data_IF_857293722340
#
_entry.id   IF_857293722340
#
_cell.length_a   1.000
_cell.length_b   1.000
_cell.length_c   1.000
_cell.angle_alpha   90.00
_cell.angle_beta   90.00
_cell.angle_gamma   90.00
#
_symmetry.space_group_name_H-M   'P 1'
#
loop_
_entity.id
_entity.type
_entity.pdbx_description
1 polymer ?
#
# COMPACT_ATOMS: atom_id res chain seq x y z
N UNK A 1 22.68 14.28 0.81
CA UNK A 1 21.82 14.17 1.93
C UNK A 1 20.89 13.06 1.84
N UNK A 2 20.78 12.84 3.19
CA UNK A 2 20.31 11.43 3.82
C UNK A 2 18.59 11.46 3.51
N UNK A 3 18.10 10.39 3.07
CA UNK A 3 17.19 10.29 3.05
C UNK A 3 16.14 9.63 4.30
N UNK A 4 15.11 10.31 5.08
CA UNK A 4 14.67 10.16 6.09
C UNK A 4 13.30 9.22 5.52
N UNK A 5 12.89 8.19 6.27
CA UNK A 5 12.25 7.37 6.02
C UNK A 5 11.16 7.61 6.72
N UNK A 6 9.70 7.37 6.70
CA UNK A 6 8.28 7.52 7.03
C UNK A 6 8.50 6.73 8.21
N UNK A 7 9.32 5.77 8.34
CA UNK A 7 9.39 4.07 9.98
C UNK A 7 10.12 5.28 10.91
N UNK A 8 11.30 5.85 10.09
CA UNK A 8 12.59 6.19 10.60
C UNK A 8 11.93 7.56 11.97
N UNK A 9 11.46 8.31 10.87
CA UNK A 9 10.62 9.91 11.28
C UNK A 9 9.45 9.39 12.27
N UNK A 10 8.83 8.26 12.60
CA UNK A 10 7.77 8.14 13.37
C UNK A 10 7.96 7.73 14.55
N UNK A 11 9.22 6.72 14.08
CA UNK A 11 9.87 5.99 15.33
C UNK A 11 10.87 7.22 16.68
N UNK A 12 11.23 8.03 15.68
CA UNK A 12 11.77 9.09 16.30
C UNK A 12 11.16 10.55 17.37
N UNK A 13 9.75 10.84 16.29
CA UNK A 13 8.65 11.45 17.01
C UNK A 13 7.75 10.85 18.08
N UNK A 14 8.03 9.37 18.58
CA UNK A 14 7.65 9.33 19.73
C UNK A 14 8.46 9.71 20.66
N UNK A 15 9.39 10.42 20.82
CA UNK A 15 10.32 11.21 21.66
C UNK A 15 10.66 12.61 21.70
N UNK A 16 10.18 12.91 20.12
CA UNK A 16 10.38 14.65 19.95
C UNK A 16 8.65 14.77 19.02
N UNK A 17 8.28 15.81 20.21
CA UNK A 17 6.60 16.24 19.32
C UNK A 17 6.89 17.10 18.29
N UNK A 18 7.25 16.75 16.98
CA UNK A 18 6.94 17.32 16.09
C UNK A 18 7.14 16.63 14.74
N UNK A 19 6.14 16.82 13.91
CA UNK A 19 6.01 16.25 12.30
C UNK A 19 6.97 17.60 11.80
N UNK A 20 7.59 16.97 10.93
CA UNK A 20 8.13 17.79 9.81
C UNK A 20 7.00 18.69 8.89
N UNK A 21 6.83 19.53 8.75
CA UNK A 21 6.01 20.33 7.83
C UNK A 21 5.94 20.15 6.50
N UNK A 22 6.50 19.65 5.99
CA UNK A 22 6.39 18.78 4.13
C UNK A 22 5.51 17.85 4.59
N UNK A 23 4.80 16.82 5.69
CA UNK A 23 4.05 15.93 5.84
C UNK A 23 2.57 16.40 6.63
N UNK A 24 2.42 17.65 7.36
CA UNK A 24 1.39 18.71 7.72
C UNK A 24 0.48 19.13 6.32
N UNK A 25 -0.64 18.23 6.35
CA UNK A 25 -1.60 18.76 5.52
C UNK A 25 -2.31 20.43 5.49
N UNK A 26 -2.85 20.72 4.13
CA UNK A 26 -3.11 21.88 4.64
C UNK A 26 -4.54 21.73 5.51
N UNK A 27 -5.05 22.65 6.09
CA UNK A 27 -6.20 22.93 6.77
C UNK A 27 -7.46 22.58 6.78
N UNK A 28 -7.74 22.27 5.07
CA UNK A 28 -8.87 21.73 4.15
C UNK A 28 -8.49 20.44 4.19
N UNK A 29 -7.43 19.72 4.17
CA UNK A 29 -7.48 18.45 3.99
C UNK A 29 -6.93 18.05 5.45
N UNK A 30 -6.68 18.69 6.29
CA UNK A 30 -6.46 17.93 7.55
C UNK A 30 -7.69 17.17 8.06
N UNK A 31 -7.54 15.98 8.99
CA UNK A 31 -8.92 15.30 9.49
C UNK A 31 -10.23 16.61 10.27
N UNK A 32 -11.11 16.77 9.03
CA UNK A 32 -11.52 17.21 10.25
C UNK A 32 -13.00 16.35 10.56
N UNK A 33 -14.31 16.51 11.26
CA UNK A 33 -15.11 16.00 11.78
C UNK A 33 -16.13 16.06 10.15
N UNK A 34 -15.79 14.56 10.10
CA UNK A 34 -16.59 14.06 8.53
C UNK A 34 -17.66 14.94 7.92
N UNK A 35 -17.48 15.33 6.71
CA UNK A 35 -18.11 15.96 6.05
C UNK A 35 -19.25 15.66 5.69
N UNK A 36 -19.81 14.45 5.82
CA UNK A 36 -20.81 12.71 5.56
C UNK A 36 -21.61 13.49 6.76
N UNK A 37 -22.62 13.93 6.81
CA UNK A 37 -23.58 13.81 8.25
C UNK A 37 -24.84 13.33 7.73
N UNK A 38 -25.05 12.42 7.78
CA UNK A 38 -25.78 10.96 7.32
C UNK A 38 -25.55 9.05 8.30
N UNK A 39 -26.16 8.44 7.31
CA UNK A 39 -26.05 7.14 7.23
C UNK A 39 -24.98 6.53 7.24
N UNK A 40 -23.87 6.20 7.72
CA UNK A 40 -22.46 5.48 7.17
C UNK A 40 -22.96 4.99 5.76
N UNK A 41 -22.67 5.75 4.88
CA UNK A 41 -22.80 4.36 3.93
C UNK A 41 -22.11 3.19 3.48
N UNK A 42 -23.05 2.10 3.22
CA UNK A 42 -22.37 0.70 3.54
C UNK A 42 -21.39 0.54 1.86
N UNK A 43 -20.29 0.13 2.00
CA UNK A 43 -19.27 -0.53 0.54
C UNK A 43 -20.16 -1.63 0.15
N UNK A 44 -20.54 -1.77 -0.99
CA UNK A 44 -21.21 -2.95 -1.78
C UNK A 44 -20.37 -4.21 -1.45
N UNK A 45 -21.10 -4.87 -1.55
CA UNK A 45 -19.80 -6.54 -1.04
C UNK A 45 -20.89 -7.03 -2.08
N UNK A 46 -19.52 -8.22 -3.32
CA UNK A 46 -19.97 -8.86 -4.30
C UNK A 46 -19.14 -10.50 -3.67
N UNK A 47 -20.44 -11.06 -3.57
CA UNK A 47 -20.02 -12.71 -3.25
C UNK A 47 -19.77 -13.32 -4.57
N UNK A 48 -18.48 -14.03 -4.47
CA UNK A 48 -18.18 -14.73 -5.78
C UNK A 48 -18.34 -16.35 -5.38
N UNK A 49 -18.87 -16.86 -4.09
CA UNK A 49 -19.55 -18.16 -4.19
C UNK A 49 -21.41 -18.16 -4.12
N UNK A 50 -21.59 -16.77 -4.37
CA UNK A 50 -22.81 -16.94 -5.19
C UNK A 50 -23.15 -17.92 -6.57
N UNK A 51 -24.05 -18.75 -6.49
CA UNK A 51 -24.50 -19.65 -7.79
C UNK A 51 -24.47 -18.20 -8.69
N UNK A 52 -24.37 -18.57 -10.05
CA UNK A 52 -24.42 -17.73 -11.25
C UNK A 52 -23.66 -16.57 -11.79
N UNK A 53 -22.92 -17.19 -12.53
CA UNK A 53 -21.59 -16.05 -12.92
C UNK A 53 -22.04 -14.40 -13.59
N UNK A 54 -23.67 -14.71 -14.43
CA UNK A 54 -24.51 -13.95 -14.80
C UNK A 54 -24.84 -12.62 -13.38
N UNK A 55 -25.48 -13.46 -12.43
CA UNK A 55 -25.59 -12.37 -10.95
C UNK A 55 -24.27 -11.39 -10.56
N UNK A 56 -23.05 -12.15 -10.29
CA UNK A 56 -21.77 -11.86 -9.85
C UNK A 56 -21.49 -10.64 -10.87
N UNK A 57 -20.86 -11.19 -11.98
CA UNK A 57 -20.81 -9.73 -13.07
C UNK A 57 -22.42 -8.81 -13.24
N UNK A 58 -23.31 -8.83 -12.74
CA UNK A 58 -24.67 -7.93 -12.56
C UNK A 58 -24.32 -6.76 -11.37
N UNK A 59 -24.29 -7.50 -10.34
CA UNK A 59 -23.47 -6.91 -9.19
C UNK A 59 -22.53 -5.89 -9.19
N UNK A 60 -21.60 -6.92 -9.81
CA UNK A 60 -20.35 -5.91 -10.02
C UNK A 60 -20.28 -4.34 -11.04
N UNK A 61 -20.97 -4.48 -11.79
CA UNK A 61 -21.52 -3.77 -13.05
C UNK A 61 -22.18 -2.58 -12.37
N UNK A 62 -23.23 -2.59 -11.57
CA UNK A 62 -23.95 -2.19 -10.80
C UNK A 62 -23.53 -0.99 -9.30
N UNK A 63 -22.52 -2.13 -8.76
CA UNK A 63 -21.84 -1.23 -7.56
C UNK A 63 -20.33 -0.55 -8.25
N UNK A 64 -19.67 -0.91 -9.74
CA UNK A 64 -18.99 0.11 -10.24
C UNK A 64 -19.51 1.00 -10.74
N UNK A 65 -20.67 1.30 -11.46
CA UNK A 65 -21.21 2.10 -11.36
C UNK A 65 -21.99 3.08 -10.77
N UNK A 66 -22.41 2.58 -9.46
CA UNK A 66 -22.81 3.65 -8.44
C UNK A 66 -22.26 4.09 -7.30
N UNK A 67 -20.97 3.48 -6.91
CA UNK A 67 -20.00 3.30 -6.01
C UNK A 67 -18.73 3.76 -6.48
N UNK A 68 -18.35 3.17 -7.67
CA UNK A 68 -17.00 2.83 -8.10
C UNK A 68 -16.27 2.53 -7.09
N UNK A 69 -16.14 1.45 -6.09
CA UNK A 69 -15.89 0.61 -5.42
C UNK A 69 -16.33 -0.11 -4.58
N UNK A 70 -16.10 -1.58 -4.16
CA UNK A 70 -16.44 -2.42 -3.51
C UNK A 70 -15.95 -3.22 -3.24
N UNK A 71 -15.99 -4.28 -2.20
CA UNK A 71 -15.52 -5.25 -2.12
C UNK A 71 -16.02 -6.67 -2.01
N UNK A 72 -14.85 -7.74 -2.38
CA UNK A 72 -15.19 -8.85 -2.87
C UNK A 72 -15.12 -9.86 -1.87
N UNK A 73 -16.28 -11.11 -1.82
CA UNK A 73 -15.74 -12.33 -0.62
C UNK A 73 -15.81 -13.11 -1.77
N UNK A 74 -15.68 -14.29 -0.73
CA UNK A 74 -15.44 -15.98 -1.59
C UNK A 74 -14.77 -16.02 -2.91
N UNK A 75 -13.70 -14.94 -3.12
CA UNK A 75 -12.88 -14.84 -3.85
C UNK A 75 -12.20 -16.21 -4.27
N UNK A 76 -12.39 -17.22 -3.68
CA UNK A 76 -10.91 -18.32 -4.19
C UNK A 76 -9.56 -18.54 -3.59
N UNK A 77 -9.06 -17.10 -3.31
CA UNK A 77 -7.83 -17.26 -2.97
C UNK A 77 -7.83 -17.28 -1.23
N UNK A 78 -7.06 -18.71 -1.48
CA UNK A 78 -7.25 -19.27 0.06
C UNK A 78 -6.02 -18.10 1.05
N UNK A 79 -7.22 -17.90 2.23
CA UNK A 79 -6.64 -17.05 3.73
C UNK A 79 -5.25 -17.60 4.23
N UNK A 80 -4.84 -18.58 4.27
CA UNK A 80 -3.49 -18.73 4.43
C UNK A 80 -2.38 -17.90 3.50
N UNK A 81 -2.67 -18.21 1.93
CA UNK A 81 -1.63 -17.06 1.07
C UNK A 81 -1.82 -16.29 1.40
N UNK A 82 -3.32 -15.01 2.27
CA UNK A 82 -3.22 -13.73 2.30
C UNK A 82 -2.18 -13.25 3.64
N UNK A 83 -2.68 -14.54 4.58
CA UNK A 83 -1.82 -14.10 5.92
C UNK A 83 -0.59 -14.25 5.44
N UNK A 84 0.01 -15.15 4.32
CA UNK A 84 1.79 -15.55 4.21
C UNK A 84 2.21 -14.17 3.91
N UNK A 85 1.32 -13.25 2.56
CA UNK A 85 1.91 -12.13 2.44
C UNK A 85 2.14 -11.20 3.26
N UNK A 86 0.77 -11.19 4.68
CA UNK A 86 0.68 -10.05 5.41
C UNK A 86 2.48 -10.32 6.45
N UNK A 87 2.31 -11.47 6.11
CA UNK A 87 3.58 -11.58 7.64
C UNK A 87 4.91 -11.33 6.88
N UNK A 88 5.05 -11.74 5.59
CA UNK A 88 6.50 -11.38 4.45
C UNK A 88 6.43 -10.00 4.76
N UNK A 89 5.65 -9.55 4.11
CA UNK A 89 5.30 -7.76 3.84
C UNK A 89 5.54 -7.12 5.39
N UNK A 90 5.63 -7.40 6.32
CA UNK A 90 5.10 -7.15 7.81
C UNK A 90 6.92 -7.58 8.65
N UNK A 91 7.26 -8.76 7.75
CA UNK A 91 8.96 -8.76 8.36
C UNK A 91 10.03 -8.08 7.58
N UNK A 92 9.76 -7.23 6.64
CA UNK A 92 10.21 -6.90 5.25
C UNK A 92 10.41 -5.90 5.81
N UNK A 93 9.25 -4.90 6.48
CA UNK A 93 9.31 -3.38 7.13
C UNK A 93 9.90 -3.13 8.48
N UNK A 94 9.79 -4.54 9.59
CA UNK A 94 10.49 -5.20 10.78
C UNK A 94 12.37 -4.97 10.56
N UNK A 95 12.81 -5.25 9.40
CA UNK A 95 14.24 -5.38 9.27
C UNK A 95 14.84 -3.58 9.57
N UNK A 96 16.24 -4.35 9.70
CA UNK A 96 17.17 -3.27 9.87
C UNK A 96 17.35 -1.65 8.44
N UNK A 97 17.41 -0.57 8.70
CA UNK A 97 17.49 0.16 7.45
C UNK A 97 17.95 -0.25 7.16
N UNK A 98 19.36 -0.46 6.74
CA UNK A 98 20.69 -0.69 6.34
C UNK A 98 20.22 -2.16 5.45
N UNK A 99 19.66 -2.76 5.90
CA UNK A 99 18.80 -3.90 4.82
C UNK A 99 17.53 -3.45 3.82
N UNK A 100 17.18 -2.95 4.18
CA UNK A 100 15.81 -2.33 2.88
C UNK A 100 16.37 -1.47 2.55
N UNK A 101 17.70 -0.27 2.56
CA UNK A 101 17.86 0.54 1.69
C UNK A 101 18.80 0.16 0.44
N UNK A 102 18.99 -1.57 0.35
CA UNK A 102 19.44 -1.73 -0.87
C UNK A 102 18.81 -2.00 -1.56
N UNK A 103 17.14 -1.91 -1.46
CA UNK A 103 16.23 -2.51 -2.44
C UNK A 103 15.36 -0.89 -2.50
N UNK A 104 16.15 0.08 -2.25
CA UNK A 104 15.80 1.55 -2.37
C UNK A 104 15.82 1.92 -3.67
N UNK A 105 14.91 2.76 -4.29
CA UNK A 105 14.82 3.07 -5.65
C UNK A 105 15.70 4.41 -5.51
N UNK A 106 16.25 4.10 -6.92
CA UNK A 106 17.47 5.07 -7.36
C UNK A 106 16.80 6.44 -7.28
N UNK A 107 18.01 7.27 -6.45
CA UNK A 107 17.22 8.79 -6.42
C UNK A 107 17.19 9.39 -8.12
N UNK A 108 18.06 8.78 -9.41
CA UNK A 108 18.17 9.16 -10.19
C UNK A 108 17.62 8.47 -11.61
N UNK A 109 16.71 6.96 -11.14
CA UNK A 109 15.89 6.31 -12.23
C UNK A 109 14.84 6.72 -12.24
N UNK A 110 14.55 6.85 -13.19
CA UNK A 110 12.98 7.14 -13.95
C UNK A 110 12.29 6.00 -13.56
N UNK A 111 13.16 4.64 -13.35
CA UNK A 111 11.50 3.69 -12.49
C UNK A 111 11.46 4.47 -10.93
N UNK A 112 10.02 4.15 -10.46
CA UNK A 112 9.62 4.24 -9.38
C UNK A 112 9.64 2.84 -8.37
N UNK A 113 10.47 1.58 -9.10
CA UNK A 113 10.35 0.38 -8.36
C UNK A 113 11.37 -0.12 -7.21
N UNK A 114 11.62 -0.53 -6.31
CA UNK A 114 11.88 -0.27 -5.15
C UNK A 114 11.50 -0.01 -4.02
N UNK A 115 11.88 -0.02 -2.85
CA UNK A 115 11.78 0.69 -1.07
C UNK A 115 12.07 2.22 -1.84
N UNK A 116 10.69 3.03 -1.10
CA UNK A 116 10.42 4.01 -0.82
C UNK A 116 9.79 4.87 -0.34
N UNK A 117 9.62 6.29 0.66
CA UNK A 117 9.04 6.68 0.78
C UNK A 117 8.17 8.63 -0.52
N UNK A 118 8.63 8.55 -1.49
CA UNK A 118 8.88 9.46 -2.65
C UNK A 118 7.63 9.11 -3.51
N UNK A 119 6.66 8.15 -3.08
CA UNK A 119 5.16 7.91 -3.69
C UNK A 119 4.33 9.25 -3.55
N UNK A 120 4.39 9.79 -5.08
CA UNK A 120 3.50 11.19 -4.94
C UNK A 120 4.07 12.27 -4.28
N UNK A 121 4.18 13.33 -4.77
CA UNK A 121 3.65 14.58 -3.97
C UNK A 121 2.30 14.68 -4.10
N UNK A 122 1.52 15.55 -3.20
CA UNK A 122 0.33 16.26 -3.46
C UNK A 122 0.46 17.59 -4.54
N UNK A 123 -0.77 18.13 -5.23
CA UNK A 123 -0.73 19.02 -5.56
C UNK A 123 0.06 20.39 -5.25
N UNK A 124 0.27 20.39 -3.88
CA UNK A 124 1.19 21.57 -2.83
C UNK A 124 2.54 20.97 -2.57
N UNK A 125 2.54 20.33 -3.18
CA UNK A 125 4.00 19.61 -2.79
C UNK A 125 4.36 18.43 -1.54
N UNK A 126 3.49 18.49 -0.67
CA UNK A 126 4.00 17.74 0.12
C UNK A 126 3.81 16.45 0.30
N UNK A 127 4.91 15.50 0.79
CA UNK A 127 5.20 14.33 1.22
C UNK A 127 4.06 13.38 1.95
N UNK A 128 3.89 12.54 1.15
CA UNK A 128 2.90 11.36 1.92
C UNK A 128 3.46 10.55 3.04
N UNK A 129 2.79 10.44 4.20
CA UNK A 129 2.90 9.77 5.25
C UNK A 129 3.14 8.04 5.15
N UNK A 130 4.24 7.53 4.30
CA UNK A 130 3.64 5.99 3.48
C UNK A 130 5.58 5.89 3.13
N UNK A 131 5.90 4.99 3.78
CA UNK A 131 6.96 3.54 3.20
C UNK A 131 6.32 2.69 2.43
N UNK A 132 7.03 2.29 1.33
CA UNK A 132 6.07 1.66 0.25
C UNK A 132 7.36 0.59 -0.16
N UNK A 133 6.93 -0.46 -0.61
CA UNK A 133 7.99 -1.34 -1.53
C UNK A 133 7.21 -1.86 -2.62
N UNK A 134 7.55 -0.90 -4.17
CA UNK A 134 6.88 -1.20 -5.17
C UNK A 134 7.59 -2.20 -6.47
N UNK A 135 6.82 -3.10 -6.80
CA UNK A 135 6.61 -3.52 -8.33
C UNK A 135 5.84 -3.23 -9.42
N UNK A 136 6.74 -2.60 -10.33
CA UNK A 136 6.20 -2.26 -11.65
C UNK A 136 4.69 -3.55 -12.19
N UNK A 137 5.76 -4.22 -12.61
CA UNK A 137 5.40 -5.55 -13.06
C UNK A 137 5.77 -6.83 -12.50
N UNK A 138 4.44 -7.53 -11.93
CA UNK A 138 4.23 -8.82 -11.40
C UNK A 138 4.22 -9.87 -12.63
N UNK A 139 3.54 -9.98 -13.47
CA UNK A 139 3.05 -10.21 -14.39
C UNK A 139 3.11 -9.97 -15.70
N UNK A 140 3.38 -10.77 -16.98
CA UNK A 140 3.90 -12.23 -16.97
C UNK A 140 5.50 -12.54 -16.45
N UNK A 141 5.53 -13.74 -16.20
CA UNK A 141 6.71 -14.01 -15.19
C UNK A 141 8.47 -13.49 -16.03
N UNK A 142 8.58 -13.28 -17.25
CA UNK A 142 9.35 -12.99 -18.41
C UNK A 142 9.38 -11.31 -17.99
N UNK A 143 8.95 -10.22 -17.77
CA UNK A 143 8.93 -9.25 -17.55
C UNK A 143 9.04 -8.53 -16.17
N UNK A 144 9.01 -9.59 -14.61
CA UNK A 144 9.49 -9.39 -13.73
C UNK A 144 10.84 -8.80 -13.51
N UNK A 145 11.04 -7.72 -12.69
CA UNK A 145 12.35 -7.13 -12.63
C UNK A 145 12.55 -7.84 -11.06
N UNK A 146 13.34 -9.02 -11.06
CA UNK A 146 13.30 -9.65 -10.11
C UNK A 146 14.87 -8.44 -8.85
N UNK A 147 15.81 -7.54 -9.16
CA UNK A 147 16.76 -6.57 -9.21
C UNK A 147 15.84 -6.13 -7.15
N UNK A 148 14.85 -5.57 -7.44
CA UNK A 148 14.03 -4.97 -5.81
C UNK A 148 13.24 -5.72 -5.16
N UNK A 149 13.20 -7.21 -5.76
CA UNK A 149 12.55 -8.11 -4.69
C UNK A 149 13.45 -8.49 -3.36
N UNK A 150 13.24 -8.36 -2.29
CA UNK A 150 13.73 -8.50 -1.21
C UNK A 150 13.73 -10.46 -1.15
N UNK A 151 15.07 -11.03 -1.12
CA UNK A 151 15.19 -12.39 -0.70
C UNK A 151 14.66 -12.79 0.69
N UNK A 152 13.65 -12.30 1.05
CA UNK A 152 13.62 -12.74 2.66
C UNK A 152 11.90 -13.01 2.39
N UNK A 153 11.40 -14.16 3.77
CA UNK A 153 12.73 -14.44 4.65
C UNK A 153 13.32 -15.36 3.65
N UNK A 154 14.32 -15.95 3.92
CA UNK A 154 15.16 -16.90 3.36
C UNK A 154 14.59 -17.80 3.72
N UNK A 155 13.63 -18.47 2.75
CA UNK A 155 12.83 -20.07 2.81
C UNK A 155 13.76 -20.91 4.36
N UNK A 156 13.69 -20.78 5.21
CA UNK A 156 13.53 -21.77 6.19
C UNK A 156 13.32 -23.11 5.51
N UNK A 157 14.37 -24.02 5.03
CA UNK A 157 14.28 -24.97 4.13
C UNK A 157 13.00 -26.05 4.50
N UNK A 158 12.86 -26.61 3.17
CA UNK A 158 12.15 -28.01 3.29
C UNK A 158 12.14 -29.00 4.51
#
# INVERSE_FOLDING_TARGET
MEVERVQAIASSSLTKVNIPIEFIRPEDEQPAITTFHGLIPDIPVVDFGHPGRQNIVRSMAEASRDWGIFQVVNHGIPLDLIRRLQLVGKQFFELPQEEKEVYANPASAPSIEGYGSKLARDVNGKKNWVDHLFHRIIWPPTSINYHFWPKIPLLTGD
#
